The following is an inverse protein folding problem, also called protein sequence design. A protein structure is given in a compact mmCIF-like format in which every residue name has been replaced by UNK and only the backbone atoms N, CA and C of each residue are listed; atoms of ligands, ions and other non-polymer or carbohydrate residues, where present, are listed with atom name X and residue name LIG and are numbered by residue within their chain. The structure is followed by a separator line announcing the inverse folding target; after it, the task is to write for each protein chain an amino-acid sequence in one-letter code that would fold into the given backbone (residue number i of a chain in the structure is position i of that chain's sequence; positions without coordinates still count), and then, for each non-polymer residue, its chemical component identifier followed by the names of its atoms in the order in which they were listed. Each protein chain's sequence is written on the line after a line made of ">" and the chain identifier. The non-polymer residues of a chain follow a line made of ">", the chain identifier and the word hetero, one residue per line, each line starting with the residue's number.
data_IF_368700838152
#
_entry.id   IF_368700838152
#
_cell.length_a   1.000
_cell.length_b   1.000
_cell.length_c   1.000
_cell.angle_alpha   90.00
_cell.angle_beta   90.00
_cell.angle_gamma   90.00
#
_symmetry.space_group_name_H-M   'P 1'
#
loop_
_entity.id
_entity.type
_entity.pdbx_description
1 polymer ?
#
# COMPACT_ATOMS: atom_id res chain seq x y z
N UNK A 1 30.36 10.54 1.95
CA UNK A 1 28.84 10.96 2.77
C UNK A 1 28.37 11.79 1.77
N UNK A 2 28.63 13.30 1.84
CA UNK A 2 28.02 14.28 1.60
C UNK A 2 27.63 14.70 -0.32
N UNK A 3 28.55 13.83 -0.93
CA UNK A 3 28.16 13.68 -2.34
C UNK A 3 26.92 12.86 -2.74
N UNK A 4 26.71 11.94 -2.46
CA UNK A 4 25.70 11.43 -2.25
C UNK A 4 24.32 11.43 -2.50
N UNK A 5 24.26 12.50 -1.74
CA UNK A 5 22.71 13.20 -0.87
C UNK A 5 22.79 14.61 -1.92
N UNK A 6 24.12 15.12 -2.41
CA UNK A 6 23.89 16.15 -3.05
C UNK A 6 23.38 15.49 -5.02
N UNK A 7 23.53 14.60 -5.00
CA UNK A 7 23.44 13.70 -6.48
C UNK A 7 21.94 13.39 -6.37
N UNK A 8 21.35 12.98 -5.45
CA UNK A 8 19.94 12.33 -5.17
C UNK A 8 19.51 13.71 -5.29
N UNK A 9 19.35 14.98 -4.51
CA UNK A 9 18.76 16.02 -4.60
C UNK A 9 18.49 16.97 -5.94
N UNK A 10 19.87 16.57 -6.76
CA UNK A 10 19.98 16.95 -8.04
C UNK A 10 18.70 16.39 -8.86
N UNK A 11 19.15 14.97 -9.02
CA UNK A 11 18.36 13.92 -9.69
C UNK A 11 17.22 14.04 -9.15
N UNK A 12 16.71 14.17 -8.36
CA UNK A 12 15.12 14.41 -7.76
C UNK A 12 14.49 16.22 -8.29
N UNK A 13 15.70 16.77 -8.12
CA UNK A 13 15.42 18.65 -8.86
C UNK A 13 15.12 18.14 -10.42
N UNK A 14 16.03 17.33 -10.76
CA UNK A 14 15.76 17.47 -12.24
C UNK A 14 14.40 16.77 -13.11
N UNK A 15 14.19 15.75 -12.31
CA UNK A 15 12.93 15.53 -12.33
C UNK A 15 11.53 16.27 -12.49
N UNK A 16 11.56 17.13 -11.43
CA UNK A 16 10.16 17.96 -10.86
C UNK A 16 10.02 19.28 -12.04
N UNK A 17 11.50 19.41 -12.63
CA UNK A 17 11.73 20.76 -13.67
C UNK A 17 10.60 20.35 -14.76
N UNK A 18 9.89 19.14 -15.06
CA UNK A 18 8.92 18.63 -16.38
C UNK A 18 7.79 18.85 -16.13
N UNK A 19 6.85 18.40 -14.87
CA UNK A 19 5.69 17.99 -14.93
C UNK A 19 4.83 19.57 -14.69
N UNK A 20 3.67 19.64 -15.13
CA UNK A 20 2.03 20.49 -14.70
C UNK A 20 2.52 19.82 -13.10
N UNK A 21 2.23 21.17 -12.20
CA UNK A 21 1.97 20.94 -10.85
C UNK A 21 1.43 19.98 -10.17
N UNK A 22 0.19 19.70 -11.22
CA UNK A 22 -1.81 18.81 -10.49
C UNK A 22 -0.46 17.17 -11.02
N UNK A 23 0.12 16.76 -11.57
CA UNK A 23 0.98 15.82 -11.87
C UNK A 23 1.77 15.14 -10.89
N UNK A 24 2.48 16.38 -10.06
CA UNK A 24 3.76 15.59 -8.83
C UNK A 24 3.37 15.38 -8.11
N UNK A 25 3.95 14.23 -7.21
CA UNK A 25 4.00 13.63 -6.40
C UNK A 25 4.03 14.88 -4.98
N UNK A 26 3.38 15.31 -4.37
CA UNK A 26 3.72 16.47 -3.23
C UNK A 26 4.89 16.03 -2.54
N UNK A 27 5.22 17.21 -1.73
CA UNK A 27 6.49 16.90 -0.67
C UNK A 27 5.61 16.48 0.71
N UNK A 28 6.18 15.58 1.31
CA UNK A 28 6.22 15.49 2.52
C UNK A 28 5.53 16.30 3.53
N UNK A 29 4.89 15.96 4.60
CA UNK A 29 3.61 14.94 4.57
C UNK A 29 2.86 14.68 3.40
N UNK A 30 2.99 13.80 2.73
CA UNK A 30 2.23 12.99 1.69
C UNK A 30 0.83 13.01 2.20
N UNK A 31 -0.05 13.20 1.19
CA UNK A 31 -1.57 12.79 1.31
C UNK A 31 -2.01 11.79 0.09
N UNK A 32 -1.29 11.77 -0.80
CA UNK A 32 -1.35 11.10 -1.98
C UNK A 32 -0.27 10.26 -2.27
N UNK A 33 0.64 9.56 -3.47
CA UNK A 33 1.16 8.71 -3.76
C UNK A 33 2.34 8.80 -2.35
N UNK A 34 2.03 7.99 -1.37
CA UNK A 34 2.37 7.77 0.01
C UNK A 34 2.91 6.40 -0.63
N UNK A 35 4.37 6.07 -0.27
CA UNK A 35 5.29 5.19 -0.02
C UNK A 35 5.31 4.45 1.49
N UNK A 36 4.74 3.31 1.89
CA UNK A 36 4.57 2.48 2.63
C UNK A 36 5.80 1.50 2.90
N UNK A 37 6.76 0.94 3.38
CA UNK A 37 8.53 0.51 3.00
C UNK A 37 7.89 -0.63 4.03
N UNK A 38 7.91 -1.70 4.01
CA UNK A 38 8.27 -3.20 4.90
C UNK A 38 9.14 -2.64 5.63
N UNK A 39 9.19 -2.93 6.50
CA UNK A 39 10.75 -3.11 7.60
C UNK A 39 11.19 -4.02 7.35
N UNK A 40 13.28 -4.03 7.25
CA UNK A 40 14.03 -5.10 6.13
C UNK A 40 14.31 -5.74 7.77
N UNK A 41 13.43 -6.27 8.87
CA UNK A 41 13.32 -7.09 10.06
C UNK A 41 13.41 -8.43 10.14
N UNK A 42 14.34 -9.08 8.79
CA UNK A 42 13.94 -10.19 8.72
C UNK A 42 15.67 -11.22 9.23
N UNK A 43 16.21 -10.64 9.23
CA UNK A 43 17.85 -10.86 10.34
C UNK A 43 17.88 -10.71 11.36
N UNK A 44 18.93 -11.73 12.20
CA UNK A 44 19.05 -11.42 13.63
C UNK A 44 19.99 -10.57 13.51
N UNK A 45 21.05 -9.31 12.63
CA UNK A 45 21.85 -8.56 12.53
C UNK A 45 20.91 -7.07 13.56
N UNK A 46 21.75 -6.51 14.11
CA UNK A 46 21.48 -5.52 15.07
C UNK A 46 20.97 -4.50 13.99
N UNK A 47 19.68 -4.35 14.31
CA UNK A 47 18.40 -4.25 12.94
C UNK A 47 18.68 -2.31 12.93
N UNK A 48 19.21 -1.89 13.89
CA UNK A 48 19.40 -0.08 14.15
C UNK A 48 20.63 0.35 12.67
N UNK A 49 21.40 -0.59 12.47
CA UNK A 49 22.00 -0.18 11.63
C UNK A 49 22.13 -0.42 10.41
N UNK A 50 21.37 -1.77 9.52
CA UNK A 50 21.03 -1.19 8.60
C UNK A 50 19.65 -0.60 8.40
N UNK A 51 19.18 -0.47 9.19
CA UNK A 51 17.62 0.59 8.57
C UNK A 51 18.12 1.86 8.54
N UNK A 52 19.37 2.34 9.66
CA UNK A 52 19.98 3.42 9.50
C UNK A 52 20.42 3.90 8.10
N UNK A 53 20.97 2.85 7.71
CA UNK A 53 21.46 3.08 6.20
C UNK A 53 20.58 2.80 5.16
N UNK A 54 19.58 2.15 5.06
CA UNK A 54 18.34 2.25 4.19
C UNK A 54 17.97 3.63 4.37
N UNK A 55 17.24 3.94 5.86
CA UNK A 55 16.83 5.43 5.82
C UNK A 55 17.48 6.76 5.17
N UNK A 56 18.47 6.22 5.36
CA UNK A 56 19.54 7.61 5.02
C UNK A 56 19.45 7.78 3.52
N UNK A 57 19.35 6.59 2.87
CA UNK A 57 19.57 6.50 1.34
C UNK A 57 17.58 6.67 0.55
N UNK A 58 16.89 6.19 1.70
CA UNK A 58 15.44 5.94 0.82
C UNK A 58 14.57 6.62 1.84
N UNK A 59 15.28 7.68 2.93
CA UNK A 59 13.92 8.64 3.63
C UNK A 59 13.20 9.82 2.70
N UNK A 60 13.67 10.22 1.61
CA UNK A 60 13.21 10.98 0.47
C UNK A 60 11.85 10.70 -0.36
N UNK A 61 12.07 9.07 -0.29
CA UNK A 61 10.86 8.06 -0.92
C UNK A 61 10.22 7.61 -0.39
N UNK A 62 10.47 7.43 0.62
CA UNK A 62 9.03 6.57 1.65
C UNK A 62 8.68 7.43 3.07
N UNK A 63 7.17 7.38 3.15
CA UNK A 63 6.43 8.42 3.64
C UNK A 63 6.25 7.49 5.00
N UNK A 64 5.92 6.03 5.17
CA UNK A 64 5.87 5.02 6.23
C UNK A 64 6.84 3.88 6.15
N UNK A 65 7.22 3.26 7.46
CA UNK A 65 7.68 2.32 8.18
C UNK A 65 6.60 1.15 8.29
N UNK A 66 6.41 0.11 7.64
CA UNK A 66 5.30 -1.16 8.30
C UNK A 66 6.06 -2.53 8.99
N UNK A 67 5.46 -2.67 10.55
CA UNK A 67 6.09 -3.70 10.67
C UNK A 67 4.78 -4.99 10.57
N UNK A 68 5.78 -5.46 9.40
CA UNK A 68 4.81 -6.75 9.04
C UNK A 68 4.97 -8.00 9.57
N UNK A 69 3.95 -8.78 9.81
CA UNK A 69 3.61 -9.91 10.42
C UNK A 69 3.76 -10.25 11.95
N UNK A 70 3.64 -8.96 12.51
CA UNK A 70 3.42 -8.95 13.78
C UNK A 70 5.09 -8.77 14.24
N UNK A 71 6.22 -8.61 13.88
CA UNK A 71 7.27 -8.77 14.11
C UNK A 71 7.91 -7.76 15.34
N UNK A 72 7.06 -6.93 15.63
CA UNK A 72 7.12 -5.67 16.87
C UNK A 72 6.72 -6.52 18.15
N UNK A 73 5.95 -7.30 17.61
CA UNK A 73 5.36 -8.78 19.14
C UNK A 73 6.87 -9.52 19.71
N UNK A 74 8.16 -9.22 18.47
CA UNK A 74 9.12 -10.57 19.29
C UNK A 74 10.03 -9.89 19.42
N UNK A 75 9.96 -8.49 19.35
CA UNK A 75 11.30 -7.50 20.15
C UNK A 75 10.83 -7.04 21.16
N UNK A 76 12.04 -6.62 22.11
CA UNK A 76 12.35 -6.06 23.10
C UNK A 76 11.56 -4.52 23.18
N UNK A 77 11.31 -3.73 23.84
CA UNK A 77 10.72 -2.66 23.82
C UNK A 77 11.44 -1.20 23.76
N UNK A 78 12.66 -1.51 24.16
CA UNK A 78 13.64 -0.97 23.70
C UNK A 78 13.94 -0.50 22.30
N UNK A 79 14.40 -1.91 21.46
CA UNK A 79 14.62 -1.75 20.41
C UNK A 79 13.48 -1.36 19.52
N UNK A 80 12.24 -1.66 19.70
CA UNK A 80 10.99 -0.75 18.82
C UNK A 80 10.97 0.73 19.06
N UNK A 81 11.56 1.15 20.51
CA UNK A 81 11.44 2.63 20.47
C UNK A 81 12.56 3.28 19.72
N UNK A 82 13.76 2.39 19.71
CA UNK A 82 14.41 3.17 18.78
C UNK A 82 14.21 3.14 17.07
N UNK A 83 13.84 1.95 16.64
CA UNK A 83 13.33 1.65 15.55
C UNK A 83 11.96 2.65 15.17
N UNK A 84 10.94 2.81 15.91
CA UNK A 84 10.32 4.49 15.71
C UNK A 84 10.61 5.91 15.49
N UNK A 85 11.77 5.53 16.99
CA UNK A 85 12.51 6.72 16.62
C UNK A 85 13.05 7.63 15.56
N UNK A 86 13.75 6.10 15.14
CA UNK A 86 14.75 6.89 13.92
C UNK A 86 14.02 6.65 12.89
N UNK A 87 13.08 6.40 12.65
CA UNK A 87 11.63 6.50 11.83
C UNK A 87 11.64 7.91 11.42
N UNK A 88 10.94 8.30 12.49
CA UNK A 88 10.70 10.03 12.89
C UNK A 88 11.48 10.92 12.80
N UNK A 89 13.06 10.78 13.14
CA UNK A 89 14.09 11.37 12.56
C UNK A 89 14.39 11.64 11.05
N UNK A 90 13.60 10.76 10.57
CA UNK A 90 13.12 11.39 8.66
C UNK A 90 12.05 11.46 8.28
N UNK A 91 11.15 11.90 9.34
CA UNK A 91 9.80 12.19 8.90
C UNK A 91 9.05 11.34 8.84
N UNK A 92 9.37 9.91 9.25
CA UNK A 92 8.53 8.06 8.33
C UNK A 92 7.46 8.26 9.19
N UNK A 93 6.51 7.70 9.01
CA UNK A 93 5.72 7.24 10.11
C UNK A 93 5.67 6.11 10.13
N UNK A 94 5.31 5.07 11.95
CA UNK A 94 5.05 4.20 12.01
C UNK A 94 4.23 3.14 12.42
N UNK A 95 3.67 2.18 11.31
CA UNK A 95 2.41 1.17 11.72
C UNK A 95 2.91 -0.26 11.72
N UNK A 96 1.78 -0.82 12.76
CA UNK A 96 1.76 -1.75 12.71
C UNK A 96 1.96 -3.03 12.24
N UNK A 97 1.20 -2.55 11.28
CA UNK A 97 1.23 -3.90 10.15
C UNK A 97 0.20 -4.87 10.57
N UNK A 98 -0.14 -5.85 10.07
CA UNK A 98 -1.61 -7.21 10.58
C UNK A 98 -0.55 -7.95 11.95
N UNK A 99 -1.25 -7.47 13.17
CA UNK A 99 -0.91 -8.53 14.20
C UNK A 99 -2.42 -8.19 15.27
N UNK A 100 -3.53 -7.05 14.98
CA UNK A 100 -4.21 -6.88 16.31
C UNK A 100 -5.68 -7.44 16.38
N UNK A 101 -5.53 -8.21 15.14
CA UNK A 101 -5.86 -9.65 15.05
C UNK A 101 -6.18 -10.49 15.71
N UNK A 102 -4.80 -11.40 16.30
CA UNK A 102 -4.54 -11.87 17.06
C UNK A 102 -4.68 -11.83 18.66
N UNK A 103 -4.94 -10.34 18.93
CA UNK A 103 -5.27 -9.90 20.31
C UNK A 103 -6.95 -9.68 20.78
N UNK A 104 -7.80 -9.76 19.50
CA UNK A 104 -8.88 -9.47 19.30
C UNK A 104 -9.68 -11.24 20.09
N UNK A 105 -8.94 -12.45 19.59
CA UNK A 105 -9.29 -13.31 20.37
C UNK A 105 -9.12 -13.42 21.73
N UNK A 106 -8.65 -12.33 22.91
CA UNK A 106 -8.35 -12.34 24.21
C UNK A 106 -9.44 -11.25 24.76
N UNK A 107 -10.16 -10.78 23.89
CA UNK A 107 -11.04 -9.49 23.97
C UNK A 107 -10.81 -8.64 24.13
N UNK A 108 -12.00 -7.46 24.18
CA UNK A 108 -11.69 -5.85 24.01
C UNK A 108 -10.98 -5.48 24.63
N UNK A 109 -10.23 -6.05 25.80
CA UNK A 109 -9.61 -5.17 27.04
C UNK A 109 -8.15 -4.89 26.35
N UNK A 110 -8.18 -6.34 26.31
CA UNK A 110 -6.69 -7.01 25.68
C UNK A 110 -6.27 -6.00 24.11
N UNK A 111 -6.91 -5.48 23.81
CA UNK A 111 -7.52 -4.69 22.05
C UNK A 111 -6.75 -3.34 22.76
N UNK A 112 -7.41 -2.93 23.60
CA UNK A 112 -7.32 -1.48 24.21
C UNK A 112 -6.00 -1.38 24.50
N UNK A 113 -5.31 -2.42 25.69
CA UNK A 113 -4.41 -2.22 26.01
C UNK A 113 -3.12 -2.35 24.87
N UNK A 114 -3.30 -3.12 24.11
CA UNK A 114 -2.58 -2.98 22.65
C UNK A 114 -2.65 -1.80 21.98
N UNK A 115 -3.36 -0.94 22.05
CA UNK A 115 -3.79 0.58 21.42
C UNK A 115 -2.52 1.28 22.31
N UNK A 116 -2.98 1.44 23.30
CA UNK A 116 -2.00 2.22 24.56
C UNK A 116 -0.67 2.04 24.30
N UNK A 117 -0.26 0.60 24.48
CA UNK A 117 1.49 0.30 24.35
C UNK A 117 1.48 0.49 22.59
N UNK A 118 1.25 0.61 21.99
CA UNK A 118 1.48 1.29 20.83
C UNK A 118 1.91 2.22 20.56
N UNK A 119 1.13 3.40 21.17
CA UNK A 119 0.73 4.86 21.63
C UNK A 119 2.44 4.72 22.12
N UNK A 120 2.75 4.55 23.42
CA UNK A 120 3.75 4.37 24.16
C UNK A 120 5.13 3.88 23.58
N UNK A 121 5.30 2.94 22.43
CA UNK A 121 6.19 2.39 21.98
C UNK A 121 6.28 3.47 20.24
N UNK A 122 6.08 4.66 20.10
CA UNK A 122 6.10 5.47 19.00
C UNK A 122 5.18 5.37 17.78
N UNK A 123 4.35 4.25 17.94
CA UNK A 123 3.30 3.88 16.70
C UNK A 123 2.48 4.94 16.25
N UNK A 124 2.29 5.34 14.84
CA UNK A 124 1.33 5.94 14.54
C UNK A 124 0.42 6.00 14.17
N UNK A 125 0.28 4.60 13.45
CA UNK A 125 -0.98 4.09 12.40
C UNK A 125 -0.63 2.62 13.05
N UNK A 126 -2.31 2.12 13.58
CA UNK A 126 -2.46 0.18 14.04
C UNK A 126 -3.18 -0.03 12.74
N UNK A 127 -2.87 -1.18 11.93
CA UNK A 127 -3.73 -1.61 10.67
C UNK A 127 -4.56 -3.05 11.46
N UNK A 128 -5.62 -2.51 10.89
CA UNK A 128 -6.46 -3.86 11.46
C UNK A 128 -6.72 -4.86 10.16
N UNK A 129 -6.39 -5.92 10.44
CA UNK A 129 -6.74 -7.34 9.16
C UNK A 129 -8.28 -7.81 9.95
N UNK A 130 -9.05 -7.22 10.08
CA UNK A 130 -10.17 -8.04 10.18
C UNK A 130 -10.71 -8.88 9.36
N UNK A 131 -10.01 -9.42 7.98
CA UNK A 131 -10.80 -10.54 7.12
C UNK A 131 -10.35 -11.75 7.98
N UNK A 132 -9.39 -12.03 8.78
CA UNK A 132 -9.19 -13.55 9.17
C UNK A 132 -10.12 -13.94 10.40
N UNK A 133 -10.82 -12.57 11.04
CA UNK A 133 -11.50 -13.31 12.28
C UNK A 133 -12.89 -13.13 11.72
N UNK A 134 -13.50 -12.39 10.74
CA UNK A 134 -14.72 -12.80 10.34
C UNK A 134 -15.72 -11.44 11.23
N UNK A 135 -15.14 -10.83 11.80
CA UNK A 135 -15.52 -9.63 12.60
C UNK A 135 -16.85 -9.01 12.03
N UNK A 136 -18.17 -9.49 12.96
CA UNK A 136 -19.16 -8.22 12.68
C UNK A 136 -19.04 -6.72 12.16
N UNK A 137 -19.57 -6.12 11.58
CA UNK A 137 -19.31 -4.64 10.84
C UNK A 137 -19.13 -3.80 12.39
N UNK A 138 -20.35 -3.77 13.21
CA UNK A 138 -20.28 -3.15 14.39
C UNK A 138 -18.99 -2.98 15.07
N UNK A 139 -18.48 -4.29 15.15
CA UNK A 139 -17.03 -4.17 15.92
C UNK A 139 -15.87 -4.25 15.33
N UNK A 140 -16.30 -3.99 13.83
CA UNK A 140 -14.95 -3.03 13.12
C UNK A 140 -14.95 -1.38 13.43
N UNK A 141 -16.27 -1.26 13.33
CA UNK A 141 -15.76 0.62 13.36
C UNK A 141 -15.88 0.85 14.77
N UNK A 142 -16.23 0.02 15.91
CA UNK A 142 -15.75 0.14 17.53
C UNK A 142 -14.16 0.62 17.59
N UNK A 143 -13.65 -0.68 17.00
CA UNK A 143 -12.06 -0.68 17.01
C UNK A 143 -11.42 0.41 16.20
N UNK A 144 -11.76 0.96 15.41
CA UNK A 144 -11.63 1.71 14.36
C UNK A 144 -11.81 3.13 15.19
N UNK A 145 -13.04 3.32 15.75
CA UNK A 145 -13.41 4.32 16.68
C UNK A 145 -12.20 4.48 17.94
N UNK A 146 -11.82 3.10 18.65
CA UNK A 146 -11.16 3.26 19.85
C UNK A 146 -9.72 3.68 19.06
N UNK A 147 -9.14 3.32 18.25
CA UNK A 147 -8.02 3.48 17.86
C UNK A 147 -7.65 5.29 17.62
N UNK A 148 -8.84 5.33 16.82
CA UNK A 148 -8.95 7.33 16.61
C UNK A 148 -8.81 7.78 17.85
N UNK A 149 -9.78 7.93 18.94
CA UNK A 149 -9.77 8.09 20.55
C UNK A 149 -8.73 8.31 21.24
N UNK A 150 -7.63 7.20 20.50
CA UNK A 150 -6.64 7.21 21.76
C UNK A 150 -5.69 7.88 20.66
N UNK A 151 -5.95 8.74 19.85
CA UNK A 151 -5.11 9.56 18.84
C UNK A 151 -4.09 9.04 17.88
N UNK A 152 -4.30 7.63 17.52
CA UNK A 152 -3.74 7.09 16.43
C UNK A 152 -4.16 7.15 15.24
N UNK A 153 -3.69 6.88 14.14
CA UNK A 153 -4.57 7.17 13.10
C UNK A 153 -4.82 5.06 12.51
N UNK A 154 -5.84 4.58 12.00
CA UNK A 154 -7.01 3.65 11.94
C UNK A 154 -6.58 3.43 10.14
N UNK A 155 -5.97 2.37 10.20
CA UNK A 155 -5.64 1.99 8.94
C UNK A 155 -6.11 0.54 8.53
N UNK A 156 -7.72 -0.01 8.32
CA UNK A 156 -8.44 -1.42 7.87
C UNK A 156 -8.09 -1.45 7.00
N UNK A 157 -7.69 -3.37 6.74
CA UNK A 157 -6.96 -4.01 5.66
C UNK A 157 -8.30 -5.02 5.08
N UNK A 158 -8.48 -4.79 3.62
CA UNK A 158 -9.40 -5.67 3.04
C UNK A 158 -8.61 -6.98 2.23
N UNK A 159 -9.10 -7.71 1.98
CA UNK A 159 -8.33 -8.65 0.98
C UNK A 159 -9.22 -8.76 -0.21
N UNK A 160 -9.22 -8.59 -1.20
CA UNK A 160 -9.81 -9.11 -2.59
C UNK A 160 -9.28 -10.38 -3.10
N UNK A 161 -9.90 -11.63 -2.90
CA UNK A 161 -9.75 -13.15 -2.74
C UNK A 161 -10.49 -13.24 -3.77
N UNK A 162 -9.78 -14.07 -5.22
CA UNK A 162 -10.66 -14.66 -5.78
C UNK A 162 -10.96 -16.43 -5.78
N UNK A 163 -12.12 -16.72 -6.10
CA UNK A 163 -11.96 -18.06 -6.17
C UNK A 163 -11.25 -18.96 -7.08
N UNK A 164 -10.47 -19.34 -7.10
CA UNK A 164 -9.06 -20.63 -7.98
C UNK A 164 -9.98 -21.38 -8.85
N UNK A 165 -11.34 -21.80 -8.08
CA UNK A 165 -12.05 -23.11 -8.87
C UNK A 165 -12.15 -23.01 -10.07
N UNK A 166 -12.41 -21.51 -11.18
CA UNK A 166 -12.48 -21.05 -12.13
C UNK A 166 -11.27 -21.36 -13.14
N UNK A 167 -10.11 -21.06 -12.75
CA UNK A 167 -8.76 -21.83 -13.38
C UNK A 167 -8.24 -22.92 -13.49
N UNK A 168 -8.20 -24.01 -14.51
CA UNK A 168 -7.30 -25.06 -14.53
C UNK A 168 -5.98 -24.59 -13.80
N UNK A 169 -5.60 -24.82 -12.63
CA UNK A 169 -4.08 -24.93 -12.11
C UNK A 169 -3.27 -25.86 -12.90
N UNK A 170 -2.37 -25.22 -13.76
CA UNK A 170 -1.25 -26.31 -14.57
C UNK A 170 -0.60 -26.54 -13.77
N UNK A 171 -0.47 -26.79 -12.41
CA UNK A 171 0.60 -27.27 -11.41
C UNK A 171 -0.51 -29.27 -11.23
N UNK A 172 -1.67 -29.37 -11.54
CA UNK A 172 -2.75 -30.63 -11.04
C UNK A 172 -2.05 -32.05 -12.14
N UNK A 173 -1.01 -31.58 -12.61
CA UNK A 173 0.08 -32.74 -13.70
C UNK A 173 0.79 -33.94 -12.60
N UNK A 174 0.15 -34.26 -12.32
CA UNK A 174 0.63 -35.44 -11.36
C UNK A 174 1.42 -37.04 -12.36
N UNK A 175 2.05 -37.27 -13.23
CA UNK A 175 2.58 -38.26 -14.04
C UNK A 175 1.61 -38.22 -15.07
N UNK A 176 1.37 -37.14 -15.80
CA UNK A 176 0.51 -37.24 -17.25
C UNK A 176 -0.84 -37.09 -17.32
N UNK A 177 -1.24 -37.04 -15.53
CA UNK A 177 -2.85 -37.67 -15.43
C UNK A 177 -3.45 -36.25 -14.77
N UNK A 178 -4.58 -36.51 -15.68
CA UNK A 178 -5.18 -34.99 -14.54
C UNK A 178 -6.24 -35.45 -13.65
N UNK A 179 -5.68 -35.07 -12.32
CA UNK A 179 -6.63 -35.50 -11.17
C UNK A 179 -7.31 -34.20 -10.63
N UNK A 180 -8.38 -34.22 -11.71
CA UNK A 180 -9.34 -33.09 -10.64
C UNK A 180 -9.71 -33.42 -9.19
N UNK A 181 -8.90 -32.34 -8.49
CA UNK A 181 -9.65 -32.40 -7.56
C UNK A 181 -11.02 -32.76 -6.95
N UNK A 182 -11.64 -33.53 -5.81
CA UNK A 182 -12.71 -33.49 -5.66
C UNK A 182 -12.90 -32.33 -4.88
N UNK A 183 -12.72 -30.89 -5.26
CA UNK A 183 -13.45 -30.13 -4.06
C UNK A 183 -14.22 -30.18 -3.80
N UNK A 184 -15.06 -29.86 -2.63
CA UNK A 184 -16.40 -29.93 -2.45
C UNK A 184 -17.00 -28.46 -3.15
N UNK A 185 -17.87 -27.79 -3.73
CA UNK A 185 -18.38 -26.81 -4.03
C UNK A 185 -18.50 -26.06 -2.87
N UNK A 186 -18.08 -25.29 -2.18
CA UNK A 186 -18.44 -24.23 -1.23
C UNK A 186 -18.45 -23.23 -2.33
N UNK A 187 -19.38 -23.07 -2.92
CA UNK A 187 -20.09 -21.97 -3.54
C UNK A 187 -20.37 -20.68 -2.77
N UNK A 188 -19.18 -20.66 -1.65
CA UNK A 188 -19.91 -19.02 -0.70
C UNK A 188 -18.60 -18.19 -0.59
N UNK A 189 -17.41 -18.42 -1.63
CA UNK A 189 -16.67 -17.92 -1.48
C UNK A 189 -16.55 -16.64 -3.08
N UNK A 190 -17.54 -16.18 -3.37
CA UNK A 190 -16.96 -14.71 -4.18
C UNK A 190 -17.17 -13.76 -2.78
N UNK A 191 -16.26 -13.39 -2.89
CA UNK A 191 -16.23 -12.36 -2.20
C UNK A 191 -16.81 -11.17 -2.46
N UNK A 192 -18.42 -10.42 -2.21
CA UNK A 192 -18.45 -9.39 -2.75
C UNK A 192 -18.33 -7.96 -2.77
N UNK A 193 -17.76 -7.77 -3.73
CA UNK A 193 -16.89 -6.41 -3.94
C UNK A 193 -17.25 -5.60 -3.71
N UNK A 194 -18.98 -5.13 -3.39
CA UNK A 194 -19.80 -4.00 -3.36
C UNK A 194 -19.82 -4.05 -1.62
N UNK A 195 -19.82 -5.52 -0.87
CA UNK A 195 -19.37 -5.48 0.36
C UNK A 195 -18.24 -5.06 1.02
N UNK A 196 -16.66 -5.49 0.19
CA UNK A 196 -16.18 -5.06 0.73
C UNK A 196 -16.02 -3.44 0.74
N UNK A 197 -16.49 -2.88 -0.41
CA UNK A 197 -16.76 -1.25 -0.58
C UNK A 197 -17.10 -0.59 0.39
N UNK A 198 -18.82 -1.26 0.74
CA UNK A 198 -19.69 -0.48 1.84
C UNK A 198 -18.83 -0.77 3.38
N UNK A 199 -18.31 -1.66 3.51
CA UNK A 199 -17.72 -2.39 4.75
C UNK A 199 -16.37 -0.95 4.89
N UNK A 200 -15.39 -0.90 4.02
CA UNK A 200 -14.32 0.27 3.42
C UNK A 200 -14.85 1.67 4.43
N UNK A 201 -16.09 1.97 3.48
CA UNK A 201 -16.54 2.96 3.35
C UNK A 201 -17.12 3.91 4.88
N UNK A 202 -17.93 2.29 5.10
CA UNK A 202 -18.27 2.61 7.03
C UNK A 202 -17.03 2.79 7.90
N UNK A 203 -15.75 1.94 7.24
CA UNK A 203 -15.13 2.56 8.31
C UNK A 203 -14.18 3.58 7.82
N UNK A 204 -14.14 4.44 6.89
CA UNK A 204 -13.34 5.58 6.48
C UNK A 204 -14.97 7.13 7.75
N UNK A 205 -16.11 6.31 7.15
CA UNK A 205 -17.05 7.23 8.55
C UNK A 205 -16.79 7.05 9.66
N UNK A 206 -16.42 6.17 10.34
CA UNK A 206 -15.92 5.95 11.78
C UNK A 206 -14.90 6.98 12.29
N UNK A 207 -13.83 7.03 11.15
CA UNK A 207 -12.51 8.00 11.70
C UNK A 207 -11.43 7.08 10.99
N UNK A 208 -11.38 5.95 10.05
CA UNK A 208 -10.73 5.80 9.42
C UNK A 208 -9.69 6.63 8.42
N UNK A 209 -8.07 6.41 8.78
CA UNK A 209 -7.32 7.40 7.31
C UNK A 209 -7.33 6.89 6.07
N UNK A 210 -6.78 5.78 6.45
CA UNK A 210 -6.21 5.25 4.77
C UNK A 210 -7.31 3.56 5.18
N UNK A 211 -7.56 3.42 4.13
CA UNK A 211 -7.89 1.45 3.74
C UNK A 211 -6.64 1.29 3.11
N UNK A 212 -6.10 0.16 3.54
CA UNK A 212 -5.16 -0.99 2.93
C UNK A 212 -6.16 -2.43 2.25
N UNK A 213 -5.47 -2.12 0.80
CA UNK A 213 -6.69 -3.00 0.17
C UNK A 213 -5.12 -4.22 -0.44
N UNK A 214 -5.71 -5.74 0.47
CA UNK A 214 -4.50 -6.26 -0.04
C UNK A 214 -4.84 -7.04 -1.84
N UNK A 215 -4.65 -7.04 -2.66
CA UNK A 215 -4.90 -7.18 -4.03
C UNK A 215 -3.56 -8.14 -4.81
N UNK A 216 -3.40 -8.60 -3.96
CA UNK A 216 -1.93 -9.50 -4.66
C UNK A 216 -2.63 -10.57 -5.55
N UNK A 217 -3.24 -10.87 -5.23
CA UNK A 217 -4.21 -12.38 -5.65
C UNK A 217 -4.83 -12.01 -6.73
N UNK A 218 -5.18 -10.62 -7.21
CA UNK A 218 -6.13 -9.65 -8.50
C UNK A 218 -4.54 -9.49 -9.44
N UNK A 219 -3.33 -8.95 -8.86
CA UNK A 219 -2.05 -8.74 -9.37
C UNK A 219 -1.43 -9.62 -9.93
N UNK A 220 -1.41 -10.54 -9.08
CA UNK A 220 -0.05 -11.96 -9.68
C UNK A 220 -0.76 -12.39 -11.15
N UNK A 221 -1.75 -12.51 -11.36
CA UNK A 221 -2.54 -13.08 -12.29
C UNK A 221 -2.76 -12.15 -13.65
N UNK A 222 -1.65 -11.38 -13.91
CA UNK A 222 -2.03 -10.26 -14.65
C UNK A 222 -2.45 -10.15 -16.43
N UNK A 223 -2.22 -11.90 -16.43
CA UNK A 223 -2.86 -11.79 -17.78
C UNK A 223 -4.26 -12.00 -18.10
N UNK A 224 -5.02 -12.79 -16.97
CA UNK A 224 -6.25 -12.72 -16.65
C UNK A 224 -6.93 -11.52 -15.38
N UNK A 225 -6.46 -10.36 -15.36
CA UNK A 225 -6.56 -9.04 -14.39
C UNK A 225 -8.41 -8.98 -14.48
N UNK A 226 -8.49 -8.95 -13.41
CA UNK A 226 -9.95 -8.16 -13.09
C UNK A 226 -9.66 -6.87 -12.84
N UNK A 227 -9.29 -6.07 -13.54
CA UNK A 227 -8.94 -4.65 -13.27
C UNK A 227 -10.06 -3.71 -13.23
N UNK A 228 -11.27 -4.32 -13.30
CA UNK A 228 -12.59 -3.53 -13.36
C UNK A 228 -12.85 -3.48 -11.57
N UNK A 229 -12.58 -4.83 -10.92
CA UNK A 229 -12.86 -4.75 -9.23
C UNK A 229 -12.04 -3.37 -8.56
N UNK A 230 -10.32 -3.53 -9.14
CA UNK A 230 -9.62 -2.48 -8.81
C UNK A 230 -10.19 -1.10 -9.30
N UNK A 231 -10.22 -0.96 -10.31
CA UNK A 231 -11.31 0.35 -10.79
C UNK A 231 -12.72 0.48 -10.16
N UNK A 232 -13.13 -0.24 -9.50
CA UNK A 232 -14.46 -0.23 -8.50
C UNK A 232 -14.11 0.15 -7.70
N UNK A 233 -12.95 -0.19 -6.44
CA UNK A 233 -12.39 0.14 -5.39
C UNK A 233 -12.04 1.65 -5.56
N UNK A 234 -10.94 1.86 -6.52
CA UNK A 234 -10.63 3.15 -6.41
C UNK A 234 -11.69 4.14 -6.83
N UNK A 235 -12.61 3.98 -7.86
CA UNK A 235 -13.68 4.82 -7.99
C UNK A 235 -14.53 5.25 -7.05
N UNK A 236 -14.95 4.41 -5.80
CA UNK A 236 -15.82 4.46 -4.79
C UNK A 236 -15.00 4.98 -3.85
N UNK A 237 -13.82 4.54 -3.74
CA UNK A 237 -13.19 5.39 -2.35
C UNK A 237 -11.86 6.27 -2.32
N UNK A 238 -11.83 6.65 -3.25
CA UNK A 238 -10.57 7.56 -4.24
C UNK A 238 -9.18 6.61 -4.07
N UNK A 239 -8.38 7.28 -4.34
CA UNK A 239 -6.96 7.21 -4.73
C UNK A 239 -5.99 7.85 -3.30
N UNK A 240 -6.91 8.71 -2.58
CA UNK A 240 -5.93 9.33 -1.34
C UNK A 240 -6.50 8.60 -0.36
N UNK A 241 -7.43 7.93 -0.38
CA UNK A 241 -8.05 6.72 1.03
C UNK A 241 -7.82 5.74 0.56
N UNK A 242 -7.03 4.83 0.04
CA UNK A 242 -6.57 4.00 -0.44
C UNK A 242 -5.18 3.64 -0.47
N UNK A 243 -5.02 2.60 -0.20
CA UNK A 243 -3.56 1.82 0.03
C UNK A 243 -3.63 0.86 -0.58
N UNK A 244 -2.85 0.23 -1.78
CA UNK A 244 -2.37 -1.23 -2.43
C UNK A 244 -1.60 -1.64 -1.71
N UNK A 245 -1.44 -2.82 -1.24
CA UNK A 245 -0.01 -3.72 -1.20
C UNK A 245 0.40 -4.52 -2.63
N UNK A 246 1.48 -3.96 -2.86
CA UNK A 246 2.16 -4.13 -3.90
C UNK A 246 3.45 -5.53 -3.50
N UNK A 247 3.46 -6.53 -3.24
CA UNK A 247 4.29 -7.74 -2.95
C UNK A 247 5.21 -7.51 -4.13
N UNK A 248 5.24 -7.39 -5.22
CA UNK A 248 6.42 -8.01 -6.15
C UNK A 248 6.53 -5.92 -7.21
N UNK A 249 7.53 -5.75 -8.04
CA UNK A 249 7.94 -4.49 -8.82
C UNK A 249 6.77 -4.96 -9.93
N UNK A 250 6.25 -5.77 -10.17
CA UNK A 250 5.48 -5.78 -11.63
C UNK A 250 3.93 -5.70 -11.46
N UNK A 251 3.57 -5.81 -9.79
CA UNK A 251 2.41 -5.15 -9.26
C UNK A 251 2.52 -4.00 -9.10
N UNK A 252 3.86 -3.21 -8.39
CA UNK A 252 4.07 -1.98 -8.36
C UNK A 252 3.88 -1.16 -10.01
N UNK A 253 4.48 -1.78 -10.91
CA UNK A 253 4.61 -0.99 -12.44
C UNK A 253 3.10 -0.89 -12.59
N UNK A 254 2.26 -2.24 -12.20
CA UNK A 254 1.10 -1.78 -13.26
C UNK A 254 0.39 -0.97 -12.00
N UNK A 255 0.07 -1.03 -10.96
CA UNK A 255 -0.59 0.39 -10.49
C UNK A 255 0.35 1.77 -11.01
N UNK A 256 0.93 1.96 -11.17
CA UNK A 256 2.18 3.41 -11.37
C UNK A 256 1.54 3.54 -13.16
N UNK A 257 1.39 2.59 -13.77
CA UNK A 257 0.53 2.92 -15.61
C UNK A 257 -0.39 2.60 -15.22
N UNK A 258 -1.71 2.03 -14.25
CA UNK A 258 -2.63 2.49 -14.52
C UNK A 258 -3.31 4.08 -13.78
N UNK A 259 -2.87 4.03 -12.75
CA UNK A 259 -3.18 5.35 -11.88
C UNK A 259 -2.16 6.20 -11.70
N UNK A 260 -1.33 6.00 -12.07
CA UNK A 260 0.13 7.52 -12.44
C UNK A 260 0.64 7.20 -11.20
N UNK A 261 1.50 8.63 -10.62
CA UNK A 261 2.70 8.53 -9.57
C UNK A 261 1.59 8.70 -8.14
N UNK A 262 0.52 9.38 -8.47
CA UNK A 262 -0.77 9.75 -6.64
C UNK A 262 -0.86 8.11 -6.36
N UNK A 263 -0.76 7.26 -7.00
CA UNK A 263 -1.09 5.92 -6.05
C UNK A 263 -0.41 5.47 -4.65
N UNK A 264 -1.12 5.00 -4.02
CA UNK A 264 -0.35 5.32 -2.67
C UNK A 264 -0.25 3.44 -3.09
N UNK A 265 1.16 3.19 -2.29
CA UNK A 265 1.64 1.76 -2.53
C UNK A 265 2.34 1.27 -1.04
N UNK A 266 1.95 -0.01 -0.51
CA UNK A 266 3.20 -0.55 0.67
C UNK A 266 3.88 -1.55 -0.45
N UNK A 267 5.13 -1.16 -0.28
CA UNK A 267 6.12 -1.65 -1.29
C UNK A 267 7.34 -2.70 -0.10
N UNK A 268 7.60 -4.06 -0.37
CA UNK A 268 9.05 -4.56 -0.04
C UNK A 268 10.41 -2.54 -0.14
N UNK A 269 10.84 -2.57 1.03
CA UNK A 269 12.01 -2.31 1.08
C UNK A 269 13.57 -1.93 0.00
N UNK A 270 13.46 -3.22 -0.45
CA UNK A 270 14.18 -3.96 -1.87
C UNK A 270 13.59 -2.63 -3.02
N UNK A 271 12.15 -2.57 -3.08
CA UNK A 271 11.62 -2.13 -4.07
C UNK A 271 11.43 -0.80 -4.04
N UNK A 272 11.66 -0.06 -3.32
CA UNK A 272 11.44 1.45 -3.37
C UNK A 272 11.75 1.90 -4.16
N UNK A 273 13.19 1.91 -4.68
CA UNK A 273 14.17 2.90 -5.49
C UNK A 273 13.50 2.57 -6.98
N UNK A 274 13.01 1.28 -7.46
CA UNK A 274 11.89 0.67 -8.55
C UNK A 274 11.07 1.17 -8.70
N UNK A 275 10.58 1.64 -7.61
CA UNK A 275 8.54 2.23 -7.51
C UNK A 275 8.97 3.88 -8.08
N UNK A 276 10.00 4.42 -7.17
CA UNK A 276 9.90 5.95 -7.70
C UNK A 276 10.53 5.98 -8.52
N UNK A 277 11.44 5.73 -9.37
CA UNK A 277 12.08 5.56 -10.85
C UNK A 277 10.87 4.85 -11.47
N UNK A 278 9.67 4.39 -11.72
CA UNK A 278 8.37 3.96 -12.28
C UNK A 278 7.58 5.24 -11.93
N UNK A 279 7.50 6.19 -11.18
CA UNK A 279 6.58 7.44 -10.97
C UNK A 279 7.27 8.32 -11.85
N UNK A 280 8.76 8.61 -11.53
CA UNK A 280 9.51 9.77 -12.78
C UNK A 280 9.00 9.20 -14.16
N UNK A 281 9.34 8.15 -14.27
CA UNK A 281 9.15 7.49 -15.79
C UNK A 281 7.81 7.98 -16.40
N UNK A 282 6.86 7.56 -15.53
CA UNK A 282 5.28 7.95 -16.04
C UNK A 282 4.76 9.73 -15.98
N UNK A 283 6.05 10.18 -15.26
CA UNK A 283 5.55 11.97 -15.38
C UNK A 283 5.65 11.87 -16.83
N UNK A 284 7.48 11.76 -17.19
CA UNK A 284 7.86 12.26 -18.28
C UNK A 284 7.30 11.55 -19.75
N UNK A 285 6.44 10.19 -19.68
CA UNK A 285 5.60 10.12 -20.66
C UNK A 285 4.29 10.75 -20.59
N UNK A 286 3.76 11.08 -19.89
CA UNK A 286 2.30 11.80 -19.86
C UNK A 286 3.07 13.09 -20.13
N UNK A 287 3.70 13.74 -20.06
CA UNK A 287 4.30 15.34 -21.01
C UNK A 287 4.66 15.15 -22.38
N UNK A 288 5.45 14.15 -22.65
CA UNK A 288 5.44 13.92 -23.90
C UNK A 288 4.29 13.97 -25.17
N UNK A 289 2.73 12.93 -24.51
CA UNK A 289 1.92 12.95 -24.86
C UNK A 289 1.33 13.83 -24.84
N UNK A 290 1.34 15.22 -24.02
CA UNK A 290 0.32 16.37 -24.19
C UNK A 290 1.06 17.23 -25.06
N UNK A 291 2.45 17.08 -25.41
CA UNK A 291 3.21 17.95 -26.03
C UNK A 291 3.05 17.93 -27.84
N UNK A 292 2.66 16.29 -28.05
CA UNK A 292 2.14 15.68 -28.64
C UNK A 292 0.71 15.98 -29.75
N UNK A 293 -0.21 15.79 -28.59
CA UNK A 293 -1.86 16.28 -28.57
C UNK A 293 -2.07 18.00 -29.07
N UNK A 294 -1.04 18.77 -28.23
CA UNK A 294 -1.08 19.99 -28.85
C UNK A 294 -0.31 20.56 -29.94
N UNK A 295 0.35 19.67 -30.30
CA UNK A 295 0.88 20.10 -31.66
C UNK A 295 0.43 19.61 -32.87
N UNK A 296 -0.76 18.67 -32.61
CA UNK A 296 -1.64 18.31 -33.97
C UNK A 296 -2.61 18.67 -33.91
N UNK A 297 -2.76 19.51 -32.84
CA UNK A 297 -4.42 20.88 -32.85
C UNK A 297 -3.39 22.07 -33.66
N UNK A 298 -2.30 22.64 -33.95
CA UNK A 298 -2.12 23.79 -34.54
C UNK A 298 -2.00 23.05 -36.12
N UNK A 299 -1.87 22.34 -36.46
CA UNK A 299 -2.16 22.14 -38.36
C UNK A 299 -3.38 21.63 -38.62
N UNK A 300 -4.71 21.91 -38.78
CA UNK A 300 -5.48 22.15 -39.00
C UNK A 300 -5.57 22.75 -40.51
N UNK A 301 -5.34 22.73 -41.53
CA UNK A 301 -5.12 23.82 -42.89
C UNK A 301 -6.30 24.12 -42.81
N UNK A 302 -6.91 25.19 -43.71
CA UNK A 302 -7.53 26.36 -43.76
C UNK A 302 -8.38 26.12 -44.76
N UNK A 303 -9.75 25.02 -44.59
CA UNK A 303 -10.16 25.08 -45.68
C UNK A 303 -10.73 26.24 -46.95
N UNK A 304 -10.41 26.15 -48.15
CA UNK A 304 -10.46 27.14 -48.88
C UNK A 304 -12.71 26.50 -49.69
N UNK A 305 -13.11 27.48 -49.04
CA UNK A 305 -14.58 27.46 -49.43
C UNK A 305 -14.27 27.52 -51.20
N UNK A 306 -14.70 27.04 -52.37
CA UNK A 306 -15.06 27.12 -53.61
C UNK A 306 -16.64 26.69 -53.81
#
# INVERSE_FOLDING_TARGET
>A
MRGWREEVEVVALSLRGYGNEEDDRPEKPRRYGVTEMRSPFYSFRPANQALQEILDSLSPFVDGLKFSGGCHSLMGKELVREITDLAHKHDIYVSTGEWAEHLLRQGPSSFKQYVEECKALGFDTIELNAGSLNLPEEALLRLVRLIKSSGLRAKPMFSVKFDSSDIPASRDRAFGAYIAPVREKTSEKVEDVDLLIRRAERCLEAGADMIMIDADDVCQRAESLRTDIIAKIVGRLGLDKTMFEASNPKTSEWFVRRYGPRVNLFVDHSDVMNLERLRGFNMLRTNSNMLRSNSASRFAPPFFLM
#
